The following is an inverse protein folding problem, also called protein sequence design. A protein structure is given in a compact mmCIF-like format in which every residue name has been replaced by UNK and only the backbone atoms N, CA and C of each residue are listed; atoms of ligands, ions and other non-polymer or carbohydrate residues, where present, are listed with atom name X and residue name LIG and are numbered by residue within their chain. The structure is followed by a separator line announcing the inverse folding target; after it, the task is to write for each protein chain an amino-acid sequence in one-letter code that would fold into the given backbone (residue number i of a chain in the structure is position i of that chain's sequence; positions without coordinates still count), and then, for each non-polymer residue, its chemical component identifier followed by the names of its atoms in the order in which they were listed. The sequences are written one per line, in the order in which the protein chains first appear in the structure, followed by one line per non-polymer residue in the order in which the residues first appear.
data_IF_308820516570
#
_entry.id   IF_308820516570
#
_cell.length_a   1.000
_cell.length_b   1.000
_cell.length_c   1.000
_cell.angle_alpha   90.00
_cell.angle_beta   90.00
_cell.angle_gamma   90.00
#
_symmetry.space_group_name_H-M   'P 1'
#
loop_
_entity.id
_entity.type
_entity.pdbx_description
1 polymer ?
#
# COMPACT_ATOMS: atom_id res chain seq x y z
N UNK A 1 -26.71 -10.29 6.37
CA UNK A 1 -25.86 -11.68 5.21
C UNK A 1 -24.57 -12.19 5.99
N UNK A 2 -24.70 -13.20 6.24
CA UNK A 2 -23.81 -13.60 6.97
C UNK A 2 -22.10 -14.38 6.13
N UNK A 3 -21.00 -13.84 5.97
CA UNK A 3 -19.89 -14.10 5.08
C UNK A 3 -19.53 -15.85 5.22
N UNK A 4 -19.38 -16.62 4.34
CA UNK A 4 -18.56 -17.73 5.26
C UNK A 4 -17.18 -17.46 4.83
N UNK A 5 -16.35 -16.77 5.28
CA UNK A 5 -15.01 -16.43 5.12
C UNK A 5 -14.66 -15.07 5.34
N UNK A 6 -13.27 -15.47 5.77
CA UNK A 6 -12.75 -14.53 6.48
C UNK A 6 -12.21 -13.29 5.24
N UNK A 7 -12.63 -11.89 5.31
CA UNK A 7 -12.49 -10.78 4.57
C UNK A 7 -10.87 -9.79 5.26
N UNK A 8 -10.07 -10.02 4.01
CA UNK A 8 -8.92 -9.12 3.93
C UNK A 8 -9.03 -8.17 3.24
N UNK A 9 -8.95 -6.71 3.46
CA UNK A 9 -8.77 -5.88 2.48
C UNK A 9 -7.61 -4.84 2.52
N UNK A 10 -6.97 -4.64 1.38
CA UNK A 10 -5.63 -4.48 1.11
C UNK A 10 -5.52 -3.27 0.26
N UNK A 11 -4.40 -2.67 0.22
CA UNK A 11 -4.06 -1.10 -0.79
C UNK A 11 -4.66 -0.07 -0.21
N UNK A 12 -4.36 1.08 -0.43
CA UNK A 12 -4.12 2.36 0.27
C UNK A 12 -4.81 2.68 1.82
N UNK A 13 -3.75 1.39 2.29
CA UNK A 13 -4.48 1.26 3.98
C UNK A 13 -3.27 2.13 4.70
N UNK A 14 -3.03 3.16 5.47
CA UNK A 14 -1.64 4.11 6.48
C UNK A 14 -1.74 4.23 7.65
N UNK A 15 -2.98 4.63 8.00
CA UNK A 15 -3.23 4.73 9.38
C UNK A 15 -4.42 4.21 10.04
N UNK A 16 -5.11 4.74 11.60
CA UNK A 16 -6.15 4.15 12.18
C UNK A 16 -7.67 4.05 11.85
N UNK A 17 -7.42 5.42 10.83
CA UNK A 17 -9.08 5.75 10.06
C UNK A 17 -9.18 5.09 8.89
N UNK A 18 -8.57 5.09 8.20
CA UNK A 18 -8.23 3.49 7.43
C UNK A 18 -8.77 2.23 7.53
N UNK A 19 -8.28 1.67 8.84
CA UNK A 19 -8.61 0.82 9.57
C UNK A 19 -9.92 0.81 10.00
N UNK A 20 -10.33 2.01 10.53
CA UNK A 20 -11.76 2.18 10.87
C UNK A 20 -13.03 2.33 9.98
N UNK A 21 -12.45 2.76 8.75
CA UNK A 21 -13.08 2.23 7.37
C UNK A 21 -13.07 0.89 6.65
N UNK A 22 -12.19 0.39 7.49
CA UNK A 22 -11.96 -1.46 6.68
C UNK A 22 -12.83 -1.96 7.10
N UNK A 23 -13.08 -1.85 8.77
CA UNK A 23 -13.61 -2.54 10.09
C UNK A 23 -15.24 -1.61 9.42
N UNK A 24 -16.18 -0.59 9.08
CA UNK A 24 -17.21 -0.27 8.99
C UNK A 24 -17.41 -0.98 7.71
N UNK A 25 -16.78 -1.53 6.43
CA UNK A 25 -17.30 -1.87 5.42
C UNK A 25 -17.41 -3.56 5.48
N UNK A 26 -17.27 -4.20 7.07
CA UNK A 26 -17.15 -5.47 7.37
C UNK A 26 -16.23 -6.39 6.88
N UNK A 27 -14.96 -5.67 6.63
CA UNK A 27 -13.54 -6.61 6.89
C UNK A 27 -12.85 -7.07 7.85
N UNK A 28 -12.38 -8.29 8.10
CA UNK A 28 -12.45 -8.72 9.39
C UNK A 28 -10.22 -8.16 9.62
N UNK A 29 -9.38 -8.16 8.60
CA UNK A 29 -8.30 -7.89 8.60
C UNK A 29 -8.17 -6.73 7.47
N UNK A 30 -7.17 -6.18 7.61
CA UNK A 30 -6.33 -4.85 6.89
C UNK A 30 -4.95 -5.56 6.60
N UNK A 31 -4.61 -5.63 5.17
CA UNK A 31 -2.80 -5.82 4.56
C UNK A 31 -2.87 -4.99 4.26
N UNK A 32 -1.51 -4.19 4.81
CA UNK A 32 -0.62 -2.81 4.40
C UNK A 32 0.59 -3.73 3.71
N UNK A 33 1.17 -2.73 3.01
CA UNK A 33 2.36 -2.48 2.03
C UNK A 33 2.97 -1.29 2.18
N UNK A 34 3.00 -0.47 1.56
CA UNK A 34 3.76 1.00 1.17
C UNK A 34 3.95 1.45 2.56
N UNK A 35 2.61 1.09 3.67
CA UNK A 35 3.46 1.59 5.09
C UNK A 35 4.13 1.37 5.53
N UNK A 36 4.96 -0.39 5.72
CA UNK A 36 5.68 -1.08 6.12
C UNK A 36 6.87 -1.00 5.54
N UNK A 37 6.98 -0.24 4.23
CA UNK A 37 8.42 -0.04 3.52
C UNK A 37 9.37 1.10 4.41
N UNK A 38 8.58 1.81 4.88
CA UNK A 38 9.02 3.06 5.81
C UNK A 38 9.28 3.16 7.47
N UNK A 39 8.82 1.47 7.75
CA UNK A 39 9.15 0.88 9.01
C UNK A 39 10.35 1.18 9.23
N UNK A 40 11.56 1.15 10.52
CA UNK A 40 12.85 1.14 10.92
C UNK A 40 13.26 -0.43 10.72
N UNK A 41 12.55 -1.42 10.87
CA UNK A 41 12.97 -2.62 10.83
C UNK A 41 12.96 -3.17 9.35
N UNK A 42 12.51 -2.07 8.17
CA UNK A 42 12.44 -2.71 6.98
C UNK A 42 13.88 -2.53 6.32
N UNK A 43 14.22 -3.51 5.52
CA UNK A 43 15.70 -3.52 4.80
C UNK A 43 15.57 -2.56 3.47
N UNK A 44 14.67 -1.70 3.56
CA UNK A 44 14.75 -0.99 2.04
C UNK A 44 15.62 0.30 2.42
N UNK A 45 16.25 0.82 1.30
CA UNK A 45 17.42 1.88 1.53
C UNK A 45 16.82 3.21 1.65
N UNK A 46 17.21 3.74 2.58
CA UNK A 46 17.38 5.38 3.17
C UNK A 46 16.51 5.74 1.87
N UNK A 47 17.29 6.34 0.83
CA UNK A 47 16.33 6.93 -0.42
C UNK A 47 15.20 6.30 -1.19
N UNK A 48 15.02 5.19 -0.81
CA UNK A 48 13.74 4.46 -1.12
C UNK A 48 12.28 4.47 -0.01
N UNK A 49 13.03 4.66 1.54
CA UNK A 49 11.77 4.79 2.03
C UNK A 49 11.61 6.74 1.75
N UNK A 50 12.63 7.42 1.97
CA UNK A 50 12.18 8.98 1.86
C UNK A 50 11.82 9.03 0.83
N UNK A 51 12.20 8.43 -0.57
CA UNK A 51 11.35 8.84 -1.74
C UNK A 51 10.24 8.31 -1.58
N UNK A 52 9.57 6.76 -0.36
CA UNK A 52 8.24 6.94 -0.42
C UNK A 52 7.41 7.92 0.50
N UNK A 53 8.20 8.54 1.39
CA UNK A 53 7.56 9.75 2.44
C UNK A 53 7.46 10.90 1.58
N UNK A 54 8.04 10.98 0.73
CA UNK A 54 7.90 12.05 0.55
C UNK A 54 7.10 12.43 -1.28
N UNK A 55 6.44 11.41 -1.78
CA UNK A 55 5.80 11.19 -2.97
C UNK A 55 4.29 11.28 -2.34
N UNK A 56 3.54 11.97 -3.60
CA UNK A 56 2.19 12.01 -3.33
C UNK A 56 1.17 10.91 -4.19
N UNK A 57 0.11 10.30 -4.32
CA UNK A 57 -0.52 9.72 -5.36
C UNK A 57 -0.64 10.50 -6.88
N UNK A 58 -0.10 11.24 -7.09
CA UNK A 58 0.43 12.77 -8.35
C UNK A 58 1.76 11.64 -8.93
N UNK A 59 2.43 11.17 -7.98
CA UNK A 59 3.86 10.92 -8.45
C UNK A 59 3.62 8.82 -8.74
N UNK A 60 2.39 8.34 -8.70
CA UNK A 60 2.09 7.26 -9.11
C UNK A 60 1.97 7.05 -10.56
N UNK A 61 2.34 5.86 -10.92
CA UNK A 61 2.23 5.60 -12.90
C UNK A 61 1.94 3.86 -12.88
N UNK A 62 0.31 3.70 -13.47
CA UNK A 62 0.10 2.31 -13.90
C UNK A 62 0.90 2.07 -15.04
N UNK A 63 1.84 1.19 -14.94
CA UNK A 63 2.74 0.76 -16.29
C UNK A 63 2.82 -0.74 -16.46
N UNK A 64 3.09 -1.68 -17.29
CA UNK A 64 3.52 -3.01 -17.42
C UNK A 64 4.83 -2.91 -17.88
N UNK A 65 5.91 -1.98 -18.61
CA UNK A 65 7.34 -1.31 -18.69
C UNK A 65 7.94 -2.03 -18.28
N UNK A 66 7.77 -2.23 -16.50
CA UNK A 66 8.98 -3.11 -15.94
C UNK A 66 9.45 -4.70 -16.08
N UNK A 67 8.13 -5.25 -15.93
CA UNK A 67 8.11 -6.49 -15.45
C UNK A 67 6.86 -7.67 -16.57
N UNK A 68 6.75 -6.78 -17.44
CA UNK A 68 5.26 -6.92 -18.18
C UNK A 68 4.19 -6.87 -17.76
N UNK A 69 4.18 -7.28 -15.75
CA UNK A 69 2.68 -7.08 -15.63
C UNK A 69 2.99 -5.82 -15.15
N UNK A 70 1.25 -5.11 -15.05
CA UNK A 70 0.85 -4.06 -14.66
C UNK A 70 0.82 -3.95 -13.52
N UNK A 71 1.89 -2.92 -13.08
CA UNK A 71 1.72 -2.75 -11.33
C UNK A 71 1.74 -0.91 -11.08
N UNK A 72 1.45 -0.79 -9.98
CA UNK A 72 1.77 0.97 -9.54
C UNK A 72 3.09 1.24 -9.22
N UNK A 73 3.96 1.76 -9.97
CA UNK A 73 5.52 2.85 -9.71
C UNK A 73 5.35 3.87 -9.11
N UNK A 74 6.28 4.42 -8.32
CA UNK A 74 7.08 6.00 -8.13
C UNK A 74 7.39 6.31 -9.39
N UNK A 75 6.98 7.28 -10.13
CA UNK A 75 7.57 7.89 -11.43
C UNK A 75 9.02 8.50 -10.79
N UNK A 76 9.78 8.69 -9.48
CA UNK A 76 10.99 9.23 -9.09
C UNK A 76 11.59 7.83 -9.14
N UNK A 77 11.32 6.44 -9.26
CA UNK A 77 11.85 5.59 -8.97
C UNK A 77 12.30 4.64 -10.26
N UNK A 78 11.77 5.52 -11.41
CA UNK A 78 11.93 4.97 -12.94
C UNK A 78 13.81 5.22 -13.24
#
# INVERSE_FOLDING_TARGET
MKRNGIAILAGSISDGKDIAAAEALGADFVYMGTRFIAAEESLASKEYQNMLIDSTIEDLIYTDAFSGVNANYLMPSI
#
